data_IF_250612312794
#
_entry.id   IF_250612312794
#
_cell.length_a   1.000
_cell.length_b   1.000
_cell.length_c   1.000
_cell.angle_alpha   90.00
_cell.angle_beta   90.00
_cell.angle_gamma   90.00
#
_symmetry.space_group_name_H-M   'P 1'
#
loop_
_entity.id
_entity.type
_entity.pdbx_description
1 polymer ?
#
# COMPACT_ATOMS: atom_id res chain seq x y z
N UNK A 1 8.48 22.73 7.00
CA UNK A 1 7.45 22.63 6.70
C UNK A 1 7.44 20.88 6.79
N UNK A 2 6.05 20.13 6.89
CA UNK A 2 6.53 18.95 7.40
C UNK A 2 7.04 18.16 6.28
N UNK A 3 7.68 16.75 6.73
CA UNK A 3 8.19 16.12 5.60
C UNK A 3 6.98 15.72 4.75
N UNK A 4 6.96 15.65 3.27
CA UNK A 4 5.75 14.90 2.29
C UNK A 4 5.84 13.07 2.72
N UNK A 5 4.59 12.76 2.67
CA UNK A 5 4.40 11.49 2.55
C UNK A 5 5.42 10.24 1.65
N UNK A 6 5.92 10.43 0.67
CA UNK A 6 6.58 10.45 -0.53
C UNK A 6 8.31 9.81 0.16
N UNK A 7 8.55 11.58 1.03
CA UNK A 7 9.78 11.48 1.53
C UNK A 7 10.27 10.26 2.69
N UNK A 8 8.98 10.16 3.36
CA UNK A 8 8.67 9.61 4.53
C UNK A 8 8.63 8.22 4.23
N UNK A 9 8.46 7.80 3.51
CA UNK A 9 8.20 6.59 2.58
C UNK A 9 9.68 5.71 2.14
N UNK A 10 10.20 7.27 1.34
CA UNK A 10 11.87 6.68 0.61
C UNK A 10 12.56 6.65 2.45
N UNK A 11 12.64 7.25 3.42
CA UNK A 11 13.52 6.92 4.89
C UNK A 11 13.08 5.58 5.38
N UNK A 12 11.99 4.86 4.86
CA UNK A 12 11.61 3.31 5.58
C UNK A 12 12.13 1.99 4.57
N UNK A 13 12.16 2.40 3.57
CA UNK A 13 11.80 1.82 2.17
C UNK A 13 13.32 1.04 2.34
N UNK A 14 14.39 1.47 2.62
CA UNK A 14 15.55 1.03 2.83
C UNK A 14 16.14 0.39 3.91
N UNK A 15 15.51 0.58 4.99
CA UNK A 15 15.53 0.37 6.41
C UNK A 15 15.04 -1.33 6.31
N UNK A 16 15.84 -2.49 6.62
CA UNK A 16 15.65 -3.31 6.92
C UNK A 16 14.67 -4.34 7.97
N UNK A 17 15.12 -3.46 8.87
CA UNK A 17 14.12 -3.27 10.25
C UNK A 17 12.19 -3.10 9.79
N UNK A 18 12.36 -2.29 8.58
CA UNK A 18 11.08 -1.64 8.53
C UNK A 18 10.45 -2.12 7.57
N UNK A 19 11.16 -2.85 6.28
CA UNK A 19 10.28 -3.42 5.16
C UNK A 19 10.24 -5.14 5.39
N UNK A 20 10.87 -5.47 6.20
CA UNK A 20 10.42 -7.42 6.51
C UNK A 20 9.00 -7.66 6.49
N UNK A 21 8.16 -6.70 6.71
CA UNK A 21 6.70 -6.74 6.64
C UNK A 21 6.14 -5.91 6.37
N UNK A 22 5.19 -6.17 5.41
CA UNK A 22 4.24 -5.22 4.49
C UNK A 22 3.75 -4.45 5.81
N UNK A 23 2.95 -4.70 7.08
CA UNK A 23 2.32 -3.92 7.98
C UNK A 23 3.52 -3.09 9.05
N UNK A 24 4.93 -3.57 9.23
CA UNK A 24 5.72 -3.18 9.78
C UNK A 24 5.99 -1.69 8.95
N UNK A 25 6.27 -1.58 7.78
CA UNK A 25 6.17 -0.47 6.84
C UNK A 25 5.74 0.54 6.84
N UNK A 26 4.52 0.15 6.89
CA UNK A 26 3.32 1.17 6.88
C UNK A 26 2.53 1.91 8.16
N UNK A 27 3.36 0.85 9.30
CA UNK A 27 3.24 1.21 10.47
C UNK A 27 4.12 2.08 11.16
N UNK A 28 5.48 2.14 10.57
CA UNK A 28 6.96 3.35 10.28
C UNK A 28 6.50 4.45 9.86
N UNK A 29 5.77 4.21 8.51
CA UNK A 29 5.63 5.32 7.44
C UNK A 29 4.26 6.26 8.52
N UNK A 30 3.20 5.52 9.06
CA UNK A 30 2.13 5.73 9.77
C UNK A 30 2.59 6.61 10.89
N UNK A 31 3.28 6.21 11.72
CA UNK A 31 4.09 6.78 12.77
C UNK A 31 4.83 8.22 12.91
N UNK A 32 5.57 8.22 11.28
CA UNK A 32 6.32 9.13 10.77
C UNK A 32 5.56 10.22 10.44
N UNK A 33 4.04 10.45 9.94
CA UNK A 33 3.14 10.66 9.25
C UNK A 33 2.33 11.30 10.54
N UNK A 34 1.98 10.21 11.57
CA UNK A 34 1.34 11.29 12.21
C UNK A 34 2.30 12.10 13.51
N UNK A 35 3.47 12.25 13.60
CA UNK A 35 4.44 13.07 14.11
C UNK A 35 4.98 14.04 13.24
N UNK A 36 4.80 14.42 11.97
CA UNK A 36 4.63 15.58 11.46
C UNK A 36 3.98 15.95 11.27
N UNK A 37 2.47 15.92 10.97
CA UNK A 37 1.12 16.30 10.95
C UNK A 37 0.25 16.73 12.10
N UNK A 38 0.96 16.43 13.33
CA UNK A 38 0.25 16.26 14.46
C UNK A 38 -1.18 15.46 14.72
N UNK A 39 -1.07 14.30 14.09
CA UNK A 39 -1.87 13.33 13.94
C UNK A 39 -1.80 11.98 15.10
N UNK A 40 -2.99 11.18 15.20
CA UNK A 40 -2.78 10.37 16.45
C UNK A 40 -3.16 9.33 15.31
N UNK A 41 -2.23 8.53 14.57
CA UNK A 41 -2.57 7.41 13.87
C UNK A 41 -1.94 5.74 14.61
N UNK A 42 -1.39 6.18 15.76
CA UNK A 42 -1.55 4.70 16.15
C UNK A 42 -2.50 3.63 16.40
N UNK A 43 -3.58 3.72 16.78
CA UNK A 43 -4.57 2.83 16.59
C UNK A 43 -4.99 2.47 15.32
N UNK A 44 -4.66 3.26 14.26
CA UNK A 44 -5.63 3.18 12.83
C UNK A 44 -4.48 1.81 12.22
N UNK A 45 -3.05 2.31 12.32
CA UNK A 45 -2.53 1.44 12.11
C UNK A 45 -1.72 0.13 12.57
N UNK A 46 -2.62 -0.16 14.12
CA UNK A 46 -1.88 -1.66 15.43
C UNK A 46 -2.61 -2.39 14.14
N UNK A 47 -1.79 -3.32 14.56
CA UNK A 47 -2.17 -4.79 14.01
C UNK A 47 -1.75 -5.47 12.58
N UNK A 48 -1.80 -6.75 12.14
CA UNK A 48 -1.01 -6.88 11.01
C UNK A 48 -2.43 -6.40 9.51
N UNK A 49 -1.56 -7.02 8.97
CA UNK A 49 -2.65 -6.09 7.22
C UNK A 49 -4.02 -6.47 7.19
N UNK A 50 -4.46 -7.64 7.71
CA UNK A 50 -5.53 -7.86 7.75
C UNK A 50 -6.52 -6.65 8.60
N UNK A 51 -6.22 -6.78 10.21
CA UNK A 51 -6.37 -5.33 10.76
C UNK A 51 -6.74 -4.48 10.28
N UNK A 52 -5.14 -3.55 9.58
CA UNK A 52 -5.17 -2.39 8.82
C UNK A 52 -6.43 -2.66 7.58
N UNK A 53 -6.24 -3.08 7.00
CA UNK A 53 -7.23 -3.28 6.17
C UNK A 53 -8.82 -3.15 5.96
N UNK A 54 -8.38 -4.14 7.43
CA UNK A 54 -10.04 -4.25 7.70
C UNK A 54 -10.79 -3.03 8.39
N UNK A 55 -9.92 -2.28 8.80
CA UNK A 55 -10.65 -0.53 9.25
C UNK A 55 -10.89 0.62 8.12
N UNK A 56 -10.95 -0.20 6.63
CA UNK A 56 -11.23 0.15 5.52
C UNK A 56 -12.20 -0.19 4.66
N UNK A 57 -12.51 -1.55 4.80
CA UNK A 57 -13.12 -2.27 4.55
C UNK A 57 -14.05 -1.88 3.53
N UNK A 58 -15.33 -1.39 3.80
CA UNK A 58 -16.29 -0.88 3.11
C UNK A 58 -16.69 0.37 3.36
N UNK A 59 -17.21 1.77 2.48
CA UNK A 59 -17.68 2.92 2.97
C UNK A 59 -18.89 2.55 4.00
N UNK A 60 -19.38 2.09 4.79
CA UNK A 60 -20.06 1.99 6.15
C UNK A 60 -19.09 1.62 7.25
N UNK A 61 -18.29 0.49 6.83
CA UNK A 61 -17.29 0.10 8.13
C UNK A 61 -16.27 0.81 8.15
N UNK A 62 -16.22 1.68 7.37
CA UNK A 62 -14.70 2.46 7.27
C UNK A 62 -14.61 3.59 8.72
N UNK A 63 -12.96 3.18 9.55
CA UNK A 63 -12.71 3.80 11.02
C UNK A 63 -12.04 4.79 10.58
N UNK A 64 -12.43 6.40 11.19
CA UNK A 64 -11.97 7.02 11.57
C UNK A 64 -10.02 6.63 11.79
N UNK A 65 -9.34 7.39 11.49
CA UNK A 65 -9.16 8.70 10.59
C UNK A 65 -9.08 8.31 8.97
N UNK A 66 -9.65 6.87 8.38
CA UNK A 66 -9.74 6.74 7.58
C UNK A 66 -10.88 7.18 6.83
N UNK A 67 -10.31 7.63 5.40
CA UNK A 67 -12.09 7.71 4.11
C UNK A 67 -11.55 7.23 3.21
N UNK A 68 -13.09 6.74 3.04
CA UNK A 68 -13.34 5.24 1.94
C UNK A 68 -13.23 5.91 0.34
N UNK A 69 -11.89 5.29 -0.50
CA UNK A 69 -11.74 5.36 -1.53
C UNK A 69 -12.63 4.32 -2.24
N UNK A 70 -12.46 2.87 -1.89
CA UNK A 70 -13.00 2.01 -2.59
C UNK A 70 -11.79 1.67 -3.39
N UNK A 71 -12.69 0.50 -4.51
CA UNK A 71 -11.39 0.32 -6.18
C UNK A 71 -10.62 0.64 -6.68
N UNK A 72 -11.12 2.32 -6.53
CA UNK A 72 -10.65 3.37 -7.61
C UNK A 72 -9.65 3.69 -7.52
N UNK A 73 -8.55 3.27 -8.10
CA UNK A 73 -7.46 3.33 -8.45
C UNK A 73 -6.77 4.60 -8.87
N UNK A 74 -7.61 5.14 -9.82
CA UNK A 74 -7.52 6.73 -10.31
C UNK A 74 -7.66 7.66 -9.27
N UNK A 75 -8.76 7.80 -8.39
CA UNK A 75 -8.75 8.40 -7.25
C UNK A 75 -8.15 8.21 -6.36
N UNK A 76 -7.17 7.01 -5.77
CA UNK A 76 -5.81 6.70 -5.15
C UNK A 76 -4.91 7.44 -4.89
N UNK A 77 -4.71 7.30 -6.77
CA UNK A 77 -3.64 8.07 -7.44
C UNK A 77 -3.78 9.87 -7.59
N UNK A 78 -5.09 10.02 -7.33
CA UNK A 78 -5.23 11.91 -7.75
C UNK A 78 -5.29 12.14 -5.80
N UNK A 79 -5.64 11.08 -4.81
CA UNK A 79 -5.25 11.74 -3.59
C UNK A 79 -3.68 11.49 -3.03
N UNK A 80 -3.03 10.76 -3.48
CA UNK A 80 -1.67 10.53 -3.50
C UNK A 80 -1.11 11.76 -3.92
N UNK A 81 -1.58 12.29 -5.45
CA UNK A 81 -0.70 13.43 -5.90
C UNK A 81 -1.09 14.70 -5.32
N UNK A 82 -2.21 14.84 -4.36
CA UNK A 82 -2.54 15.83 -3.72
C UNK A 82 -1.77 15.92 -2.39
N UNK A 83 -0.63 14.99 -2.06
CA UNK A 83 -0.20 14.93 -0.97
C UNK A 83 -0.99 14.22 0.28
N UNK A 84 -1.39 13.70 -0.26
CA UNK A 84 -2.59 12.61 0.87
C UNK A 84 -2.10 11.69 1.47
N UNK A 85 -1.91 11.01 2.47
CA UNK A 85 -1.47 10.06 3.36
C UNK A 85 -2.23 8.64 2.75
N UNK A 86 -2.27 8.05 1.42
CA UNK A 86 -3.11 7.08 0.66
C UNK A 86 -2.48 5.29 0.66
N UNK A 87 -3.52 4.65 1.48
CA UNK A 87 -2.69 2.90 1.54
C UNK A 87 -3.71 2.69 0.85
N UNK A 88 -3.41 1.26 0.75
CA UNK A 88 -3.95 0.34 -0.26
C UNK A 88 -3.91 -1.13 -0.15
N UNK A 89 -4.97 -2.18 0.01
CA UNK A 89 -4.77 -3.21 0.56
C UNK A 89 -5.97 -4.29 0.06
N UNK A 90 -5.67 -5.69 0.37
CA UNK A 90 -6.40 -6.65 0.58
C UNK A 90 -6.20 -7.93 1.54
N UNK A 91 -7.13 -8.08 2.48
CA UNK A 91 -6.91 -9.08 3.00
C UNK A 91 -6.66 -10.60 2.76
N UNK A 92 -6.05 -11.43 3.83
CA UNK A 92 -5.91 -13.18 3.52
C UNK A 92 -7.20 -13.43 2.66
N UNK A 93 -8.43 -12.98 3.06
CA UNK A 93 -9.58 -13.53 2.83
C UNK A 93 -10.01 -13.28 1.39
N UNK A 94 -9.61 -12.01 0.99
CA UNK A 94 -9.81 -11.18 -0.73
C UNK A 94 -8.44 -12.01 -1.10
N UNK A 95 -7.11 -12.25 -0.88
CA UNK A 95 -6.52 -13.13 -1.46
C UNK A 95 -6.52 -14.32 -2.33
N UNK A 96 -7.36 -14.64 -2.39
CA UNK A 96 -7.49 -16.24 -2.85
C UNK A 96 -8.08 -15.92 -4.19
N UNK A 97 -7.25 -16.87 -5.39
CA UNK A 97 -7.80 -16.73 -6.67
C UNK A 97 -7.39 -17.84 -7.41
N UNK A 98 -8.65 -18.22 -8.60
CA UNK A 98 -8.02 -19.36 -9.57
C UNK A 98 -6.90 -19.03 -10.15
N UNK A 99 -5.82 -19.45 -10.34
CA UNK A 99 -4.40 -19.33 -11.00
C UNK A 99 -4.59 -20.06 -12.42
N UNK A 100 -3.84 -19.26 -13.36
CA UNK A 100 -3.53 -20.01 -14.94
C UNK A 100 -3.62 -21.22 -15.36
N UNK A 101 -3.31 -22.01 -13.95
CA UNK A 101 -2.80 -23.87 -13.83
C UNK A 101 -4.12 -24.55 -13.29
N UNK A 102 -5.39 -23.38 -13.15
CA UNK A 102 -6.63 -23.80 -12.76
C UNK A 102 -6.60 -24.08 -11.24
N UNK A 103 -5.92 -24.07 -10.36
CA UNK A 103 -5.97 -24.25 -9.20
C UNK A 103 -6.27 -23.08 -8.61
N UNK A 104 -6.61 -23.38 -7.20
CA UNK A 104 -6.51 -22.20 -5.95
C UNK A 104 -5.53 -21.86 -5.26
N UNK A 105 -5.05 -20.38 -5.22
CA UNK A 105 -4.00 -20.11 -5.35
C UNK A 105 -4.67 -19.24 -3.43
N UNK A 106 -4.00 -19.24 -2.38
CA UNK A 106 -4.11 -18.51 -1.44
C UNK A 106 -2.79 -18.02 -0.96
N UNK A 107 -3.02 -16.95 -0.61
CA UNK A 107 -2.28 -16.36 0.49
C UNK A 107 -2.57 -16.50 2.00
N UNK A 108 -1.15 -16.74 2.64
CA UNK A 108 -0.85 -17.00 3.67
C UNK A 108 -1.27 -15.67 4.66
N UNK A 109 -0.80 -14.61 4.40
CA UNK A 109 -1.73 -13.47 5.03
C UNK A 109 -1.83 -12.25 4.14
N UNK A 110 -2.81 -11.00 4.89
CA UNK A 110 -3.07 -10.28 3.68
C UNK A 110 -1.95 -9.19 3.26
N UNK A 111 -1.93 -8.17 2.51
CA UNK A 111 -0.92 -7.21 2.15
C UNK A 111 -1.60 -5.69 2.00
N UNK A 112 -0.64 -4.65 2.61
CA UNK A 112 -1.20 -3.52 3.13
C UNK A 112 -0.19 -2.70 1.96
N UNK A 113 -0.15 -1.39 1.27
CA UNK A 113 0.80 -0.31 0.75
C UNK A 113 0.67 0.83 1.20
N UNK A 114 1.11 1.43 0.99
CA UNK A 114 1.21 3.21 0.63
C UNK A 114 1.76 3.77 -0.59
N UNK A 115 0.49 4.61 -1.04
CA UNK A 115 0.23 4.65 -2.42
C UNK A 115 1.47 5.75 -2.72
N UNK A 116 2.21 5.65 -3.76
CA UNK A 116 3.05 7.16 -3.94
C UNK A 116 2.15 8.27 -5.38
N UNK A 117 3.19 9.02 -5.32
CA UNK A 117 2.48 10.14 -6.00
C UNK A 117 3.19 10.04 -7.32
N UNK A 118 2.75 10.92 -8.50
CA UNK A 118 3.35 10.66 -9.54
C UNK A 118 2.87 9.08 -10.71
N UNK A 119 1.70 8.69 -10.17
CA UNK A 119 1.16 8.03 -11.09
C UNK A 119 0.18 8.45 -12.16
N UNK A 120 -0.71 7.56 -12.98
CA UNK A 120 -0.85 6.25 -12.62
C UNK A 120 0.83 5.75 -12.97
N UNK A 121 1.13 4.53 -12.98
CA UNK A 121 2.42 3.69 -13.73
C UNK A 121 2.16 3.75 -14.86
N UNK A 122 3.58 3.12 -15.41
CA UNK A 122 3.89 2.84 -16.94
C UNK A 122 3.58 0.96 -16.93
N UNK A 123 3.34 0.92 -18.26
CA UNK A 123 4.10 -0.38 -18.48
C UNK A 123 5.51 -0.95 -18.90
N UNK A 124 6.00 -1.58 -18.46
CA UNK A 124 6.93 -1.79 -18.76
C UNK A 124 7.68 -3.47 -17.90
N UNK A 125 8.71 -3.53 -17.51
CA UNK A 125 9.52 -4.38 -16.76
C UNK A 125 10.19 -4.15 -15.38
N UNK A 126 10.04 -4.30 -14.19
CA UNK A 126 10.81 -3.66 -13.52
C UNK A 126 11.50 -4.72 -12.90
N UNK A 127 12.78 -4.87 -12.21
CA UNK A 127 13.55 -5.69 -11.49
C UNK A 127 13.05 -6.09 -10.07
N UNK A 128 13.24 -7.38 -9.75
CA UNK A 128 12.68 -8.03 -8.16
C UNK A 128 14.33 -7.63 -7.21
N UNK A 129 14.50 -7.61 -6.16
CA UNK A 129 15.67 -8.00 -5.43
C UNK A 129 16.56 -9.00 -6.17
N UNK A 130 16.13 -10.05 -6.09
CA UNK A 130 16.96 -11.06 -6.66
C UNK A 130 17.48 -10.51 -8.03
N UNK A 131 17.30 -9.90 -8.77
CA UNK A 131 17.42 -9.29 -10.30
C UNK A 131 16.41 -10.06 -10.76
N UNK A 132 15.39 -10.36 -10.57
CA UNK A 132 14.21 -11.85 -11.36
C UNK A 132 13.68 -10.44 -12.48
N UNK A 133 13.44 -10.41 -13.52
CA UNK A 133 12.47 -9.20 -14.56
C UNK A 133 11.13 -9.86 -13.93
N UNK A 134 10.14 -8.51 -13.61
CA UNK A 134 8.73 -8.77 -13.33
C UNK A 134 8.42 -7.99 -14.95
N UNK A 135 7.13 -8.39 -15.65
CA UNK A 135 6.39 -7.64 -16.56
C UNK A 135 5.32 -6.78 -15.40
N UNK A 136 5.17 -5.70 -15.63
CA UNK A 136 4.03 -4.67 -15.47
C UNK A 136 2.98 -4.15 -16.35
N UNK A 137 1.93 -3.75 -16.13
CA UNK A 137 1.13 -3.40 -17.14
C UNK A 137 0.53 -2.10 -16.94
N UNK A 138 1.11 -1.77 -16.15
CA UNK A 138 0.82 -0.08 -15.47
C UNK A 138 -0.61 0.28 -15.98
N UNK A 139 -0.86 1.90 -15.84
CA UNK A 139 -2.18 2.36 -15.51
C UNK A 139 -2.61 1.80 -13.85
N UNK A 140 -1.62 1.62 -13.08
CA UNK A 140 -2.06 1.30 -11.76
C UNK A 140 -1.33 2.59 -11.04
N UNK A 141 -1.62 2.31 -9.17
CA UNK A 141 -1.16 3.53 -8.38
C UNK A 141 0.75 3.09 -8.19
N UNK A 142 1.21 4.10 -8.37
CA UNK A 142 2.65 3.84 -7.45
C UNK A 142 2.59 3.81 -6.28
N UNK A 143 3.47 2.65 -5.31
CA UNK A 143 3.17 2.29 -4.36
C UNK A 143 4.66 2.04 -3.35
N UNK A 144 4.91 2.16 -2.31
CA UNK A 144 6.14 1.57 -1.49
C UNK A 144 5.37 0.26 -0.32
N UNK A 145 6.13 -0.44 -0.16
CA UNK A 145 6.03 -1.65 0.28
C UNK A 145 7.22 -2.37 1.42
N UNK A 146 6.66 -2.61 2.25
CA UNK A 146 7.28 -3.94 3.16
C UNK A 146 6.67 -5.34 2.75
N UNK A 147 8.14 -6.55 2.04
CA UNK A 147 7.58 -7.69 2.10
C UNK A 147 8.37 -9.03 2.56
N UNK A 148 7.48 -10.02 3.53
CA UNK A 148 8.09 -11.24 4.13
C UNK A 148 9.36 -11.59 3.20
N UNK A 149 9.07 -11.69 2.06
CA UNK A 149 9.85 -12.37 1.05
C UNK A 149 10.87 -11.43 0.52
N UNK A 150 12.27 -11.71 0.80
CA UNK A 150 13.36 -10.71 0.17
C UNK A 150 12.88 -10.52 -1.08
N UNK A 151 12.94 -11.51 -2.80
CA UNK A 151 12.96 -10.66 -3.63
C UNK A 151 11.64 -10.31 -3.93
N UNK A 152 10.60 -9.91 -2.93
CA UNK A 152 9.48 -9.16 -3.54
C UNK A 152 9.97 -7.89 -2.56
N UNK A 153 10.90 -7.68 -1.81
CA UNK A 153 11.34 -6.23 -1.13
C UNK A 153 12.20 -5.16 -2.34
N UNK A 154 11.60 -4.73 -2.94
CA UNK A 154 11.60 -3.17 -3.91
C UNK A 154 11.97 -2.25 -2.94
N UNK A 155 12.98 -1.85 -3.08
CA UNK A 155 13.97 -0.85 -2.08
C UNK A 155 13.68 0.21 -2.74
N UNK A 156 12.44 0.31 -3.42
CA UNK A 156 12.37 2.29 -4.20
C UNK A 156 10.58 1.91 -4.03
N UNK A 157 10.41 3.25 -5.05
CA UNK A 157 9.22 3.13 -5.70
C UNK A 157 8.71 1.83 -6.66
N UNK A 158 7.20 1.03 -6.35
CA UNK A 158 7.11 -0.04 -7.51
C UNK A 158 5.77 0.60 -7.68
N UNK A 159 5.06 -0.87 -8.12
CA UNK A 159 3.99 0.05 -8.63
C UNK A 159 2.59 -1.33 -8.52
N UNK A 160 1.64 -0.53 -7.75
CA UNK A 160 0.34 -1.76 -7.31
C UNK A 160 0.23 -3.28 -8.25
N UNK A 161 0.45 -3.07 -9.68
CA UNK A 161 0.36 -4.53 -10.64
C UNK A 161 1.33 -5.28 -10.17
N UNK A 162 2.53 -4.43 -9.70
CA UNK A 162 3.63 -5.54 -8.84
C UNK A 162 3.72 -5.94 -7.75
N UNK A 163 2.89 -5.84 -7.20
CA UNK A 163 2.69 -6.34 -5.91
C UNK A 163 1.94 -7.31 -5.23
N UNK A 164 0.47 -7.19 -6.39
CA UNK A 164 -1.06 -7.78 -6.02
C UNK A 164 -1.08 -8.54 -7.16
N UNK A 165 -1.68 -9.70 -6.99
CA UNK A 165 -2.09 -11.04 -8.35
C UNK A 165 -2.64 -10.09 -9.01
N UNK A 166 -2.46 -10.75 -10.66
CA UNK A 166 -2.98 -9.20 -11.79
C UNK A 166 -4.79 -9.98 -11.44
N UNK A 167 -4.79 -10.64 -11.21
CA UNK A 167 -6.00 -11.13 -10.91
C UNK A 167 -7.15 -10.72 -9.65
N UNK A 168 -6.54 -10.07 -9.07
CA UNK A 168 -6.96 -9.56 -7.88
C UNK A 168 -7.05 -7.58 -7.73
N UNK A 169 -6.04 -7.26 -8.77
CA UNK A 169 -5.94 -5.96 -8.82
C UNK A 169 -7.10 -4.57 -9.36
N UNK A 170 -8.56 -5.04 -9.04
CA UNK A 170 -9.24 -4.71 -9.36
C UNK A 170 -10.09 -4.83 -8.19
N UNK A 171 -9.57 -5.64 -6.93
CA UNK A 171 -10.36 -5.74 -5.69
C UNK A 171 -9.37 -5.12 -4.98
N UNK A 172 -8.12 -4.40 -5.10
CA UNK A 172 -7.75 -3.83 -4.21
C UNK A 172 -8.06 -2.57 -3.45
N UNK A 173 -8.48 -2.33 -2.40
CA UNK A 173 -9.15 -1.37 -2.16
C UNK A 173 -8.32 0.05 -1.28
N UNK A 174 -8.74 0.99 -1.57
CA UNK A 174 -7.85 2.18 -1.47
C UNK A 174 -8.45 2.82 0.11
N UNK A 175 -8.48 3.71 0.88
CA UNK A 175 -8.52 4.83 1.81
C UNK A 175 -7.32 5.54 1.81
N UNK A 176 -7.64 6.85 2.39
CA UNK A 176 -6.32 8.00 2.59
C UNK A 176 -6.98 8.72 3.87
N UNK A 177 -6.43 9.20 4.50
CA UNK A 177 -6.28 9.94 5.73
C UNK A 177 -5.69 11.47 5.57
N UNK A 178 -6.58 12.51 5.94
CA UNK A 178 -6.62 14.05 5.06
C UNK A 178 -5.42 14.87 6.40
N UNK A 179 -4.11 14.15 5.32
CA UNK A 179 -2.74 14.77 6.55
C UNK A 179 -2.87 17.08 6.33
N UNK A 180 -4.40 17.15 5.42
CA UNK A 180 -3.69 18.87 5.14
C UNK A 180 -4.80 19.19 6.21
N UNK A 181 -5.98 18.53 6.55
CA UNK A 181 -6.62 19.17 7.50
C UNK A 181 -6.17 19.74 8.77
N UNK A 182 -6.10 20.63 9.19
CA UNK A 182 -5.24 21.22 10.38
C UNK A 182 -6.57 21.35 11.31
N UNK A 183 -6.71 21.05 12.68
CA UNK A 183 -7.61 20.94 13.29
C UNK A 183 -7.39 22.18 14.44
#
# INVERSE_FOLDING_TARGET
MPMGVEDICKLYVTDPAKVSNCNQFVQAVAAKVGSEYGLDLKDAFDGNANAIRGRFSTEKDTVPPFIYIGPFKDKATQFANDGQFVVGGLTQAEMIYIGRDKKEHKATMGHVVVVAPAGPSKAGTITLADGTPMAVRGGYPYCYQGAAHEIYRILDRTQVDAVFPALLLEKVIYAYIDVKKKK
#
